data_IF_100184741098
#
_entry.id   IF_100184741098
#
_cell.length_a   1.000
_cell.length_b   1.000
_cell.length_c   1.000
_cell.angle_alpha   90.00
_cell.angle_beta   90.00
_cell.angle_gamma   90.00
#
_symmetry.space_group_name_H-M   'P 1'
#
loop_
_entity.id
_entity.type
_entity.pdbx_description
1 polymer ?
#
# COMPACT_ATOMS: atom_id res chain seq x y z
N UNK A 1 -29.07 -2.32 -14.15
CA UNK A 1 -29.60 -2.53 -12.97
C UNK A 1 -29.92 -0.79 -12.27
N UNK A 2 -30.67 -0.24 -11.77
CA UNK A 2 -31.51 1.10 -11.57
C UNK A 2 -30.01 1.47 -10.26
N UNK A 3 -29.63 2.54 -10.66
CA UNK A 3 -28.45 3.19 -9.54
C UNK A 3 -29.20 3.38 -7.70
N UNK A 4 -30.02 3.49 -8.21
CA UNK A 4 -30.89 3.97 -6.85
C UNK A 4 -30.71 2.53 -6.11
N UNK A 5 -31.62 1.44 -6.84
CA UNK A 5 -31.53 -0.19 -5.97
C UNK A 5 -29.83 -0.38 -5.45
N UNK A 6 -28.89 -0.36 -6.24
CA UNK A 6 -27.69 -0.59 -5.83
C UNK A 6 -27.45 0.57 -4.29
N UNK A 7 -27.65 1.90 -4.50
CA UNK A 7 -27.17 2.80 -3.24
C UNK A 7 -28.14 2.21 -2.13
N UNK A 8 -29.49 1.60 -2.29
CA UNK A 8 -30.00 0.86 -0.94
C UNK A 8 -29.55 -0.68 -0.34
N UNK A 9 -29.35 -1.03 -1.46
CA UNK A 9 -28.12 -1.93 -1.37
C UNK A 9 -27.03 -1.95 -0.08
N UNK A 10 -26.45 -0.89 -1.20
CA UNK A 10 -24.91 -0.69 -0.37
C UNK A 10 -25.50 -0.16 0.98
N UNK A 11 -26.03 0.88 1.12
CA UNK A 11 -26.18 1.02 2.63
C UNK A 11 -26.89 0.48 3.49
N UNK A 12 -27.40 -0.52 3.17
CA UNK A 12 -28.01 -1.72 4.51
C UNK A 12 -26.93 -3.06 4.37
N UNK A 13 -26.60 -3.24 2.91
CA UNK A 13 -25.63 -4.64 3.39
C UNK A 13 -24.08 -4.30 4.26
N UNK A 14 -23.37 -3.38 3.75
CA UNK A 14 -22.35 -2.95 4.21
C UNK A 14 -22.17 -2.92 5.88
N UNK A 15 -23.25 -2.07 5.87
CA UNK A 15 -22.92 -1.96 7.94
C UNK A 15 -22.92 -3.62 8.42
N UNK A 16 -23.92 -4.16 7.73
CA UNK A 16 -23.98 -5.39 8.70
C UNK A 16 -22.70 -6.53 7.97
N UNK A 17 -22.22 -6.17 6.89
CA UNK A 17 -21.05 -6.86 6.60
C UNK A 17 -19.84 -6.77 7.35
N UNK A 18 -19.80 -5.35 7.52
CA UNK A 18 -18.50 -4.44 8.62
C UNK A 18 -18.84 -4.93 10.13
N UNK A 19 -20.08 -5.01 10.58
CA UNK A 19 -20.38 -5.63 12.05
C UNK A 19 -19.87 -6.74 12.03
N UNK A 20 -20.04 -7.91 10.93
CA UNK A 20 -19.71 -9.78 10.95
C UNK A 20 -18.13 -9.43 10.98
N UNK A 21 -17.64 -8.59 9.98
CA UNK A 21 -15.81 -8.80 9.70
C UNK A 21 -15.67 -8.14 11.61
N UNK A 22 -16.03 -7.09 11.75
CA UNK A 22 -15.75 -6.61 12.95
C UNK A 22 -15.80 -7.49 14.46
N UNK A 23 -16.73 -8.26 13.95
CA UNK A 23 -16.75 -9.55 15.33
C UNK A 23 -16.58 -10.45 15.10
N UNK A 24 -16.48 -11.35 14.30
CA UNK A 24 -16.08 -12.31 13.97
C UNK A 24 -15.09 -12.78 13.46
N UNK A 25 -14.12 -11.42 12.41
CA UNK A 25 -13.05 -11.43 11.84
C UNK A 25 -11.79 -10.85 12.27
N UNK A 26 -12.36 -9.61 13.28
CA UNK A 26 -11.14 -9.29 13.51
C UNK A 26 -10.11 -9.48 14.45
N UNK A 27 -10.40 -10.87 15.00
CA UNK A 27 -10.06 -11.65 15.91
C UNK A 27 -8.65 -12.77 14.73
N UNK A 28 -8.93 -12.61 13.46
CA UNK A 28 -8.17 -13.73 12.60
C UNK A 28 -6.60 -12.58 12.76
N UNK A 29 -6.09 -13.67 12.07
CA UNK A 29 -4.65 -13.29 12.24
C UNK A 29 -3.69 -13.62 11.17
N UNK A 30 -2.81 -13.18 10.53
CA UNK A 30 -2.16 -13.63 9.27
C UNK A 30 -0.50 -13.82 9.77
N UNK A 31 0.57 -14.71 9.30
CA UNK A 31 1.83 -14.91 9.09
C UNK A 31 2.60 -14.41 8.64
N UNK A 32 3.38 -13.05 9.09
CA UNK A 32 4.16 -12.40 7.75
C UNK A 32 5.34 -12.06 8.59
N UNK A 33 7.34 -12.55 8.32
CA UNK A 33 8.38 -13.04 8.14
C UNK A 33 8.49 -13.70 10.17
N UNK A 34 7.41 -14.75 9.87
CA UNK A 34 7.39 -15.45 11.12
C UNK A 34 6.74 -14.69 12.50
N UNK A 35 5.86 -13.02 12.04
CA UNK A 35 5.48 -12.44 13.50
C UNK A 35 3.87 -12.71 13.11
N UNK A 36 3.23 -12.40 14.13
CA UNK A 36 1.66 -12.52 13.66
C UNK A 36 1.01 -11.66 13.95
N UNK A 37 0.39 -10.96 13.04
CA UNK A 37 -0.07 -9.99 12.37
C UNK A 37 -1.90 -10.28 12.67
N UNK A 38 -2.49 -9.16 13.31
CA UNK A 38 -4.19 -9.43 13.81
C UNK A 38 -4.56 -8.39 12.06
N UNK A 39 -5.63 -8.92 10.95
CA UNK A 39 -6.09 -8.22 10.21
C UNK A 39 -6.38 -6.86 10.80
N UNK A 40 -6.10 -5.70 9.96
CA UNK A 40 -6.83 -4.43 9.72
C UNK A 40 -7.95 -4.20 9.38
N UNK A 41 -9.10 -3.66 10.37
CA UNK A 41 -10.38 -3.70 9.74
C UNK A 41 -10.91 -2.33 10.07
N UNK A 42 -11.56 -1.46 8.86
CA UNK A 42 -11.74 -0.20 8.99
C UNK A 42 -12.94 0.21 7.90
N UNK A 43 -13.96 0.91 8.52
CA UNK A 43 -15.43 0.71 7.13
C UNK A 43 -14.68 2.18 6.00
N UNK A 44 -13.53 3.26 6.23
CA UNK A 44 -12.95 3.41 5.46
C UNK A 44 -12.06 2.16 4.17
N UNK A 45 -12.49 2.61 3.28
CA UNK A 45 -12.04 2.09 1.97
C UNK A 45 -11.98 0.57 1.79
N UNK A 46 -13.18 -0.16 3.07
CA UNK A 46 -13.48 -1.36 3.47
C UNK A 46 -12.32 -2.61 3.15
N UNK A 47 -11.62 -1.78 4.39
CA UNK A 47 -10.25 -2.67 4.41
C UNK A 47 -10.49 -4.01 4.39
N UNK A 48 -11.25 -4.53 5.47
CA UNK A 48 -12.00 -6.50 5.11
C UNK A 48 -12.15 -6.96 3.66
N UNK A 49 -12.26 -6.22 2.90
CA UNK A 49 -12.01 -6.93 1.40
C UNK A 49 -10.97 -6.77 0.60
N UNK A 50 -9.94 -5.85 0.62
CA UNK A 50 -8.67 -6.04 -0.04
C UNK A 50 -7.56 -5.97 0.80
N UNK A 51 -6.47 -5.40 0.04
CA UNK A 51 -4.77 -5.46 0.96
C UNK A 51 -4.31 -4.46 1.45
N UNK A 52 -5.41 -4.01 1.82
CA UNK A 52 -5.39 -2.75 2.95
C UNK A 52 -5.47 -3.30 4.19
N UNK A 53 -5.90 -4.52 4.10
CA UNK A 53 -6.31 -5.72 5.37
C UNK A 53 -4.63 -6.12 6.23
N UNK A 54 -4.11 -6.30 5.36
CA UNK A 54 -2.50 -6.43 5.33
C UNK A 54 -1.65 -5.93 5.60
N UNK A 55 -1.89 -4.84 4.73
CA UNK A 55 -0.42 -3.52 4.36
C UNK A 55 -0.71 -2.61 5.67
N UNK A 56 -1.84 -2.25 6.21
CA UNK A 56 -1.86 -1.43 7.02
C UNK A 56 -1.55 -1.65 8.64
N UNK A 57 -1.30 -2.96 9.55
CA UNK A 57 -0.45 -3.56 10.27
C UNK A 57 0.74 -3.50 9.95
N UNK A 58 1.17 -3.90 8.68
CA UNK A 58 2.37 -4.10 8.28
C UNK A 58 2.90 -2.83 8.42
N UNK A 59 2.57 -1.67 7.63
CA UNK A 59 3.73 -0.63 7.36
C UNK A 59 3.20 0.59 8.93
N UNK A 60 2.30 0.26 9.31
CA UNK A 60 1.84 1.03 10.64
C UNK A 60 3.56 0.34 11.83
N UNK A 61 3.22 -0.67 11.89
CA UNK A 61 3.99 -1.51 12.78
C UNK A 61 5.90 -0.92 12.58
N UNK A 62 5.87 -0.64 10.81
CA UNK A 62 7.50 -0.41 11.07
C UNK A 62 7.59 1.11 10.82
N UNK A 63 6.57 1.80 10.93
CA UNK A 63 6.75 2.97 11.37
C UNK A 63 6.82 3.21 12.95
N UNK A 64 6.06 2.96 13.65
CA UNK A 64 5.98 2.80 14.98
C UNK A 64 7.60 2.50 15.82
N UNK A 65 8.30 1.76 14.68
CA UNK A 65 9.68 1.42 15.61
C UNK A 65 10.91 2.86 14.87
N UNK A 66 10.22 3.90 14.30
CA UNK A 66 11.03 4.94 14.01
C UNK A 66 10.85 5.81 14.75
N UNK A 67 11.47 7.17 14.84
CA UNK A 67 10.96 8.86 15.27
C UNK A 67 10.13 9.44 13.93
N UNK A 68 9.12 10.12 14.47
CA UNK A 68 8.29 10.24 13.62
C UNK A 68 9.25 11.07 12.43
N UNK A 69 9.96 12.09 12.94
CA UNK A 69 10.75 13.07 12.31
C UNK A 69 11.60 12.16 11.19
N UNK A 70 12.06 11.29 11.37
CA UNK A 70 13.12 10.49 10.92
C UNK A 70 11.85 9.54 9.49
N UNK A 71 10.29 10.03 9.11
CA UNK A 71 9.68 9.01 8.97
C UNK A 71 9.10 10.07 7.61
N UNK A 72 9.06 9.08 6.55
CA UNK A 72 8.57 10.00 5.05
C UNK A 72 7.54 8.80 4.57
N UNK A 73 6.17 9.45 4.39
CA UNK A 73 5.41 8.71 3.36
C UNK A 73 4.79 9.08 2.61
N UNK A 74 4.65 8.42 1.89
CA UNK A 74 4.31 8.37 -0.29
C UNK A 74 2.81 8.22 0.09
N UNK A 75 2.08 9.19 -0.53
CA UNK A 75 0.73 8.94 -0.73
C UNK A 75 0.49 9.00 1.18
N UNK A 76 -0.65 10.39 0.96
CA UNK A 76 -0.88 9.91 2.68
C UNK A 76 -2.27 8.90 3.14
N UNK A 77 -2.02 7.45 3.30
CA UNK A 77 -2.52 6.56 3.59
C UNK A 77 -2.53 6.35 5.02
N UNK A 78 -1.79 6.36 6.08
CA UNK A 78 -2.03 6.03 7.69
C UNK A 78 -2.66 7.24 8.76
N UNK A 79 -2.71 8.31 8.07
CA UNK A 79 -3.29 9.62 8.76
C UNK A 79 -4.88 9.36 8.62
N UNK A 80 -5.47 8.24 7.77
CA UNK A 80 -6.94 7.99 7.42
C UNK A 80 -7.13 7.74 8.40
N UNK A 81 -6.75 6.79 9.11
CA UNK A 81 -6.39 5.77 9.73
C UNK A 81 -6.06 5.78 12.36
N UNK A 82 -4.99 6.84 12.01
CA UNK A 82 -4.21 6.82 13.05
C UNK A 82 -3.87 8.23 13.34
N UNK A 83 -3.73 8.69 14.15
CA UNK A 83 -3.14 10.06 14.81
C UNK A 83 -1.53 9.72 13.92
N UNK A 84 -1.09 10.59 13.04
CA UNK A 84 0.62 10.47 12.20
C UNK A 84 1.15 11.87 12.82
N UNK A 85 2.48 12.06 12.71
CA UNK A 85 3.00 13.75 12.67
C UNK A 85 4.24 13.25 11.71
N UNK A 86 4.28 12.15 11.50
CA UNK A 86 5.26 11.97 10.08
C UNK A 86 5.24 13.04 8.91
N UNK A 87 6.29 13.19 8.72
CA UNK A 87 6.48 13.74 6.67
C UNK A 87 4.88 13.16 6.09
N UNK A 88 4.54 13.72 5.33
CA UNK A 88 3.92 13.01 4.42
C UNK A 88 3.89 13.95 2.64
N UNK A 89 4.16 13.63 1.75
CA UNK A 89 4.29 14.08 0.51
C UNK A 89 3.01 13.20 -0.40
N UNK A 90 2.31 13.78 -1.15
CA UNK A 90 1.01 13.43 -2.30
C UNK A 90 0.58 14.43 -3.33
N UNK A 91 0.71 14.09 -4.29
CA UNK A 91 0.51 14.61 -5.52
C UNK A 91 -0.69 15.65 -5.03
N UNK A 92 -1.66 14.60 -5.24
CA UNK A 92 -3.34 15.17 -5.40
C UNK A 92 -3.92 15.66 -3.79
N UNK A 93 -3.39 14.70 -2.89
CA UNK A 93 -4.22 15.52 -1.50
C UNK A 93 -3.78 16.65 -1.08
N UNK A 94 -4.68 17.29 -0.82
CA UNK A 94 -4.33 19.05 -0.08
C UNK A 94 -5.10 18.55 0.84
N UNK A 95 -4.42 18.53 2.39
CA UNK A 95 -4.04 18.62 3.64
C UNK A 95 -2.78 19.68 4.20
N UNK A 96 -3.54 20.20 5.40
CA UNK A 96 -2.55 20.98 6.02
C UNK A 96 -1.10 20.57 6.64
N UNK A 97 -1.35 18.91 6.94
CA UNK A 97 0.38 18.27 7.17
C UNK A 97 0.30 17.26 5.87
N UNK A 98 -0.26 18.00 4.98
CA UNK A 98 0.22 16.81 3.21
C UNK A 98 1.43 17.79 2.39
N UNK A 99 2.57 17.22 2.27
CA UNK A 99 3.58 18.54 1.57
C UNK A 99 2.78 18.20 -0.03
N UNK A 100 1.97 19.07 -0.57
CA UNK A 100 1.04 18.74 -2.08
C UNK A 100 1.99 18.85 -3.26
N UNK A 101 3.04 17.71 -3.56
CA UNK A 101 4.47 17.38 -4.43
C UNK A 101 4.07 16.31 -5.01
N UNK A 102 4.68 16.70 -6.50
CA UNK A 102 5.35 15.14 -7.21
C UNK A 102 6.32 13.97 -6.16
N UNK A 103 6.13 13.19 -6.24
CA UNK A 103 7.15 12.86 -5.41
C UNK A 103 8.65 12.39 -6.28
N UNK A 104 8.30 13.00 -7.52
CA UNK A 104 9.80 12.60 -8.34
C UNK A 104 10.37 14.07 -8.27
N UNK A 105 9.81 15.60 -8.07
CA UNK A 105 10.49 16.49 -7.69
C UNK A 105 10.42 17.02 -6.07
N UNK A 106 10.03 16.09 -4.95
CA UNK A 106 10.20 15.95 -3.34
C UNK A 106 11.52 16.35 -3.24
N UNK A 107 11.86 17.49 -2.40
CA UNK A 107 13.42 18.08 -2.83
C UNK A 107 12.98 18.62 -0.85
N UNK A 108 13.35 17.93 0.07
CA UNK A 108 12.71 18.33 1.34
C UNK A 108 14.59 18.75 1.92
N UNK A 109 14.64 19.28 2.66
CA UNK A 109 15.75 19.90 3.40
C UNK A 109 16.40 18.47 4.63
N UNK A 110 15.65 18.17 5.13
CA UNK A 110 16.22 16.81 5.45
C UNK A 110 16.15 15.64 5.11
N UNK A 111 16.60 14.29 5.71
CA UNK A 111 17.00 13.08 5.01
C UNK A 111 16.24 12.17 6.09
N UNK A 112 15.82 11.21 5.81
CA UNK A 112 15.17 9.85 6.15
C UNK A 112 15.57 8.57 6.81
N UNK A 113 15.18 8.12 7.58
CA UNK A 113 15.36 6.65 8.21
C UNK A 113 14.64 5.73 7.31
N UNK A 114 13.33 6.01 7.40
CA UNK A 114 12.53 4.90 6.82
C UNK A 114 11.61 6.36 5.85
N UNK A 115 11.30 5.24 4.90
CA UNK A 115 10.51 6.25 3.85
C UNK A 115 9.53 5.08 3.39
N UNK A 116 8.30 4.69 3.89
CA UNK A 116 7.35 4.22 3.37
C UNK A 116 6.09 4.34 2.37
N UNK A 117 5.59 3.60 1.62
CA UNK A 117 4.44 3.97 0.38
C UNK A 117 3.78 2.62 0.40
N UNK A 118 2.19 3.06 0.93
CA UNK A 118 1.40 1.75 0.93
C UNK A 118 0.19 1.72 -0.31
N UNK A 119 0.44 1.18 -1.63
CA UNK A 119 0.02 0.98 -2.92
C UNK A 119 -0.29 2.59 -3.65
N UNK A 120 1.12 3.10 -3.23
CA UNK A 120 0.76 4.59 -3.84
C UNK A 120 1.60 4.72 -5.14
N UNK A 121 2.79 4.37 -4.33
CA UNK A 121 4.04 3.95 -6.31
C UNK A 121 3.59 3.72 -7.19
N UNK A 122 2.24 2.49 -7.19
CA UNK A 122 2.12 1.99 -8.53
C UNK A 122 1.17 2.72 -9.34
N UNK A 123 0.52 3.86 -8.91
CA UNK A 123 -0.09 4.51 -9.63
C UNK A 123 0.95 6.40 -10.59
N UNK A 124 2.41 6.18 -9.49
CA UNK A 124 3.26 7.03 -10.19
C UNK A 124 3.69 6.90 -11.68
N UNK A 125 2.84 7.68 -12.58
CA UNK A 125 3.08 7.99 -13.83
C UNK A 125 1.96 6.73 -14.86
N UNK A 126 1.45 5.58 -14.31
CA UNK A 126 0.55 5.05 -14.68
C UNK A 126 -0.75 5.48 -14.50
N UNK A 127 -1.35 6.19 -13.95
CA UNK A 127 -2.24 6.93 -13.68
C UNK A 127 -2.51 8.58 -14.33
N UNK A 128 -1.58 8.86 -14.70
CA UNK A 128 -1.37 10.27 -14.92
C UNK A 128 -1.87 10.40 -16.74
N UNK A 129 -1.69 11.98 -17.03
CA UNK A 129 -2.33 12.13 -18.46
C UNK A 129 -1.09 13.35 -18.66
N UNK A 130 -0.18 13.32 -20.07
CA UNK A 130 0.09 11.81 -20.20
C UNK A 130 0.40 10.68 -19.14
N UNK A 131 0.51 9.62 -19.83
CA UNK A 131 0.85 8.35 -18.76
C UNK A 131 2.34 7.92 -19.14
N UNK A 132 3.27 7.98 -18.33
CA UNK A 132 4.24 7.71 -18.21
C UNK A 132 4.67 6.49 -16.89
N UNK A 133 4.34 5.34 -17.34
CA UNK A 133 4.67 4.29 -16.57
C UNK A 133 5.80 4.01 -16.03
N UNK A 134 7.31 4.19 -16.80
CA UNK A 134 8.71 4.34 -16.23
C UNK A 134 8.79 5.13 -15.35
N UNK A 135 8.12 6.47 -15.50
CA UNK A 135 8.29 6.92 -13.91
C UNK A 135 8.53 7.09 -12.46
N UNK A 136 8.26 5.64 -12.23
CA UNK A 136 8.53 4.81 -11.04
C UNK A 136 9.61 4.64 -10.62
N UNK A 137 10.64 4.86 -11.80
CA UNK A 137 12.09 4.63 -11.48
C UNK A 137 12.27 5.65 -11.24
N UNK A 138 12.61 7.18 -11.68
CA UNK A 138 12.45 8.06 -11.15
C UNK A 138 12.39 8.51 -10.09
N UNK A 139 11.06 7.96 -9.33
CA UNK A 139 10.35 8.24 -8.13
C UNK A 139 11.26 7.18 -7.22
N UNK A 140 11.59 6.25 -7.26
CA UNK A 140 12.41 5.49 -6.25
C UNK A 140 14.00 5.60 -6.22
N UNK A 141 14.41 6.88 -7.56
CA UNK A 141 15.93 7.21 -7.58
C UNK A 141 15.63 8.31 -6.61
N UNK A 142 14.77 8.99 -6.45
CA UNK A 142 14.65 10.46 -5.82
C UNK A 142 14.24 10.25 -4.28
N UNK A 143 13.69 8.77 -3.86
CA UNK A 143 13.32 8.09 -2.68
C UNK A 143 15.01 7.48 -1.82
N UNK A 144 15.88 7.05 -2.78
CA UNK A 144 16.58 6.53 -2.32
C UNK A 144 17.63 7.75 -1.98
N UNK A 145 17.75 8.77 -3.39
CA UNK A 145 18.55 10.15 -2.80
C UNK A 145 18.37 10.73 -0.89
N UNK A 146 17.02 10.75 -0.36
CA UNK A 146 16.20 10.99 0.30
C UNK A 146 16.66 10.39 1.92
N UNK A 147 17.35 8.92 1.27
CA UNK A 147 17.17 8.58 3.05
C UNK A 147 18.34 8.91 3.39
N UNK A 148 18.41 8.45 4.41
CA UNK A 148 20.23 8.35 5.53
C UNK A 148 20.74 7.61 5.15
N UNK A 149 22.37 7.25 5.12
CA UNK A 149 23.26 6.31 5.18
C UNK A 149 22.29 4.91 6.40
N UNK A 150 22.53 3.61 5.78
CA UNK A 150 21.42 2.94 6.30
C UNK A 150 19.29 2.66 7.16
N UNK A 151 19.32 3.95 5.73
CA UNK A 151 17.86 4.39 5.71
C UNK A 151 17.65 3.03 4.93
N UNK A 152 15.96 2.76 4.75
CA UNK A 152 15.28 2.02 3.69
C UNK A 152 13.61 2.88 3.66
N UNK A 153 13.54 2.15 2.47
CA UNK A 153 12.50 2.34 1.54
C UNK A 153 11.38 1.22 1.77
N UNK A 154 10.28 0.98 1.94
CA UNK A 154 9.43 -0.16 2.41
C UNK A 154 8.51 0.47 1.41
N UNK A 155 7.74 -0.34 0.88
CA UNK A 155 6.72 -0.31 -0.27
C UNK A 155 5.34 -1.30 -0.31
N UNK A 156 4.88 -1.00 -0.67
CA UNK A 156 3.66 -2.24 -0.38
C UNK A 156 2.73 -1.95 -2.10
N UNK A 157 2.90 -2.74 -3.07
CA UNK A 157 2.59 -3.15 -3.90
C UNK A 157 1.56 -3.70 -5.04
N UNK A 158 0.31 -3.88 -5.09
CA UNK A 158 -0.40 -4.78 -5.61
C UNK A 158 -0.31 -4.89 -6.87
N UNK A 159 -0.22 -6.20 -7.19
CA UNK A 159 0.23 -7.38 -8.71
C UNK A 159 -1.39 -7.30 -9.50
N UNK A 160 -0.99 -7.38 -10.47
CA UNK A 160 -2.06 -7.11 -11.68
C UNK A 160 -3.22 -5.29 -11.77
N UNK A 161 -2.55 -4.72 -11.39
CA UNK A 161 -2.80 -3.39 -11.23
C UNK A 161 -2.29 -2.53 -12.37
N UNK A 162 -0.50 -2.24 -12.51
CA UNK A 162 -0.02 -1.76 -13.07
C UNK A 162 1.42 -2.83 -14.07
N UNK A 163 0.96 -2.99 -14.76
CA UNK A 163 1.67 -4.22 -15.60
C UNK A 163 2.75 -4.18 -16.51
N UNK A 164 3.09 -2.64 -16.01
CA UNK A 164 4.52 -2.02 -16.16
C UNK A 164 5.23 -2.04 -15.08
N UNK A 165 4.88 -2.03 -13.92
CA UNK A 165 5.23 -2.25 -12.73
C UNK A 165 5.67 -3.56 -12.24
N UNK A 166 4.81 -4.23 -12.74
CA UNK A 166 4.46 -6.03 -12.62
C UNK A 166 6.12 -6.57 -13.09
N UNK A 167 6.00 -5.85 -14.60
CA UNK A 167 7.04 -6.48 -15.31
C UNK A 167 8.76 -5.86 -14.91
N UNK A 168 8.55 -4.49 -13.99
CA UNK A 168 9.86 -4.05 -13.69
C UNK A 168 10.11 -4.73 -12.38
N UNK A 169 9.45 -5.60 -11.78
CA UNK A 169 9.63 -6.15 -10.69
C UNK A 169 10.15 -7.77 -10.68
N UNK A 170 9.70 -8.33 -12.34
CA UNK A 170 10.22 -9.47 -12.64
C UNK A 170 11.27 -9.63 -13.27
N UNK A 171 11.37 -8.88 -14.06
CA UNK A 171 12.90 -8.48 -14.49
C UNK A 171 13.99 -8.14 -13.80
N UNK A 172 13.60 -7.51 -12.61
CA UNK A 172 15.06 -6.76 -11.53
C UNK A 172 15.32 -5.40 -12.12
N UNK A 173 14.25 -4.52 -13.11
CA UNK A 173 14.59 -3.48 -13.27
C UNK A 173 13.73 -2.50 -11.44
N UNK A 174 13.01 -2.62 -11.45
CA UNK A 174 12.44 -2.02 -9.74
C UNK A 174 14.04 -2.80 -8.95
N UNK A 175 15.11 -2.32 -8.94
CA UNK A 175 15.73 -2.48 -7.85
C UNK A 175 15.40 -2.73 -6.13
N UNK A 176 14.77 -3.82 -5.43
CA UNK A 176 14.69 -4.42 -4.58
C UNK A 176 15.31 -5.14 -3.79
N UNK A 177 16.07 -4.48 -2.84
CA UNK A 177 17.04 -5.29 -1.81
C UNK A 177 16.34 -6.66 -1.12
N UNK A 178 15.07 -6.56 -0.89
CA UNK A 178 14.53 -7.48 -0.52
C UNK A 178 12.88 -7.41 -0.97
N UNK A 179 12.13 -8.92 -1.31
CA UNK A 179 11.11 -8.62 -2.02
C UNK A 179 10.10 -9.65 -1.34
N UNK A 180 9.12 -9.77 -0.36
CA UNK A 180 8.20 -10.17 0.13
C UNK A 180 6.89 -10.83 -0.32
N UNK A 181 6.38 -11.25 -0.54
CA UNK A 181 5.16 -11.69 -1.01
C UNK A 181 3.87 -12.63 -0.45
N UNK A 182 3.05 -11.60 -0.40
CA UNK A 182 1.55 -12.43 0.17
C UNK A 182 0.62 -12.29 -0.96
N UNK A 183 -0.23 -13.88 -0.64
CA UNK A 183 -1.12 -14.21 -1.71
C UNK A 183 -2.28 -14.50 -0.74
N UNK A 184 -3.21 -13.47 -1.14
CA UNK A 184 -4.71 -13.72 -0.94
C UNK A 184 -5.40 -15.51 -1.66
N UNK A 185 -5.91 -15.91 -0.52
CA UNK A 185 -6.21 -17.09 -0.82
C UNK A 185 -8.31 -17.83 -0.24
N UNK A 186 -8.71 -16.64 -0.30
CA UNK A 186 -9.94 -16.75 -0.28
C UNK A 186 -10.58 -15.37 -0.66
N UNK A 187 -12.21 -15.51 -0.82
CA UNK A 187 -13.32 -14.79 -0.94
C UNK A 187 -12.94 -13.44 0.60
N UNK A 188 -12.89 -14.34 1.86
CA UNK A 188 -13.27 -13.82 2.52
C UNK A 188 -11.89 -12.68 3.42
N UNK A 189 -11.25 -12.86 2.18
CA UNK A 189 -9.66 -12.29 2.20
C UNK A 189 -8.62 -12.15 3.39
N UNK A 190 -8.76 -13.95 3.05
CA UNK A 190 -7.21 -14.39 3.72
C UNK A 190 -6.37 -14.46 3.34
N UNK A 191 -5.21 -14.29 3.96
CA UNK A 191 -4.04 -13.52 3.44
C UNK A 191 -2.83 -14.75 3.72
N UNK A 192 -1.56 -15.28 2.69
CA UNK A 192 -0.31 -16.38 3.41
C UNK A 192 0.70 -15.63 2.88
N UNK A 193 1.40 -15.53 3.24
CA UNK A 193 2.79 -15.39 2.77
C UNK A 193 3.58 -16.42 2.13
N UNK A 194 4.00 -16.30 0.72
CA UNK A 194 4.22 -17.31 -0.20
C UNK A 194 5.50 -16.65 -1.30
N UNK A 195 6.02 -17.37 -2.29
CA UNK A 195 7.19 -16.92 -3.14
C UNK A 195 6.26 -16.06 -4.39
N UNK A 196 7.72 -15.66 -5.14
CA UNK A 196 7.32 -14.94 -6.36
C UNK A 196 6.55 -15.98 -7.24
N UNK A 197 6.79 -16.38 -7.48
CA UNK A 197 6.02 -17.74 -8.74
C UNK A 197 4.95 -18.20 -8.18
N UNK A 198 4.14 -17.84 -6.95
CA UNK A 198 3.11 -17.62 -6.86
C UNK A 198 1.63 -16.65 -6.86
N UNK A 199 2.75 -15.48 -7.08
CA UNK A 199 1.81 -14.16 -7.01
C UNK A 199 1.94 -13.58 -8.16
N UNK A 200 3.16 -13.82 -9.13
CA UNK A 200 3.82 -12.65 -9.98
C UNK A 200 2.84 -12.82 -11.50
N UNK A 201 1.41 -14.17 -11.41
CA UNK A 201 0.65 -14.36 -12.51
C UNK A 201 -0.87 -13.31 -11.38
N UNK A 202 -0.84 -12.65 -10.61
CA UNK A 202 -1.47 -12.45 -10.16
C UNK A 202 -2.77 -11.27 -10.45
N UNK A 203 -4.17 -11.35 -10.41
CA UNK A 203 -4.82 -10.34 -10.93
C UNK A 203 -5.14 -9.08 -9.96
N UNK A 204 -5.60 -8.17 -10.56
CA UNK A 204 -6.41 -6.93 -9.87
C UNK A 204 -8.25 -7.44 -10.33
N UNK A 205 -8.61 -7.23 -9.02
CA UNK A 205 -9.91 -7.65 -9.45
C UNK A 205 -10.70 -6.32 -9.36
N UNK A 206 -11.55 -5.63 -10.44
CA UNK A 206 -12.82 -4.45 -10.35
C UNK A 206 -13.90 -4.98 -10.03
N UNK A 207 -14.47 -5.25 -8.66
CA UNK A 207 -15.65 -5.46 -8.46
C UNK A 207 -16.98 -4.10 -8.37
N UNK A 208 -17.92 -4.32 -8.61
CA UNK A 208 -18.38 -3.42 -8.51
C UNK A 208 -19.02 -2.48 -7.39
N UNK A 209 -18.57 -3.52 -6.13
CA UNK A 209 -18.78 -3.12 -4.94
C UNK A 209 -17.21 -2.62 -4.20
N UNK A 210 -16.27 -2.93 -4.46
CA UNK A 210 -14.79 -3.09 -4.13
C UNK A 210 -14.18 -3.18 -5.44
N UNK A 211 -12.59 -2.95 -5.27
CA UNK A 211 -11.70 -3.84 -5.75
C UNK A 211 -10.54 -4.28 -4.88
N UNK A 212 -9.61 -5.35 -5.53
CA UNK A 212 -8.54 -5.55 -4.38
C UNK A 212 -8.03 -6.31 -5.35
N UNK A 213 -6.69 -6.54 -4.94
CA UNK A 213 -5.37 -7.16 -5.04
C UNK A 213 -5.24 -8.87 -4.94
N UNK A 214 -5.01 -9.56 -5.65
CA UNK A 214 -4.99 -10.83 -5.65
C UNK A 214 -3.48 -11.46 -5.07
N UNK A 215 -2.61 -10.95 -5.39
CA UNK A 215 -1.16 -10.84 -4.75
C UNK A 215 -0.70 -9.19 -4.89
N UNK A 216 0.03 -9.41 -3.04
CA UNK A 216 0.89 -7.86 -2.84
C UNK A 216 2.41 -8.55 -2.74
N UNK A 217 3.25 -7.65 -3.21
CA UNK A 217 4.77 -7.20 -2.77
C UNK A 217 4.95 -6.20 -1.70
N UNK A 218 5.82 -6.76 -0.65
CA UNK A 218 6.54 -5.86 0.21
C UNK A 218 7.62 -5.88 -0.30
N UNK A 219 8.04 -4.64 -1.11
CA UNK A 219 9.47 -3.91 -1.40
C UNK A 219 10.31 -3.51 -0.55
N UNK A 220 11.38 -3.60 -0.30
CA UNK A 220 12.02 -2.72 0.56
C UNK A 220 13.37 -2.67 -0.45
N UNK A 221 14.21 -1.47 -0.13
CA UNK A 221 15.04 -1.20 -1.19
C UNK A 221 16.37 -0.32 0.35
N UNK A 222 17.12 -0.95 0.67
CA UNK A 222 18.00 0.01 1.88
C UNK A 222 19.50 0.11 0.99
N UNK A 223 19.92 1.70 1.99
CA UNK A 223 20.93 2.07 1.31
C UNK A 223 21.72 1.83 2.24
N UNK A 224 23.18 1.57 1.54
CA UNK A 224 24.46 1.14 2.15
C UNK A 224 24.73 2.14 3.30
#
# INVERSE_FOLDING_TARGET
VNSGIKMVVNSLIFPLWYCYYRTSVSSRIFIFQGKTYRYFNSFRNRTWRNERAVEIPLIYEMVMEYPEERVLEVGNVLSHYFLVNHDVVDKYEKNKNVTNQDVIDFKPSKRYDLIVGISTLVHVGFDENPSEPMKILQAIDNLTSLLNPKGKIVVTLPLGYNATMDRLIDEGELKLTKRYCLKRISRDNKWIETDWKDVNTSTYEYHYLFDNANGLVIGVIEKE
#
